data_IF_169680390863
#
_entry.id   IF_169680390863
#
_cell.length_a   1.000
_cell.length_b   1.000
_cell.length_c   1.000
_cell.angle_alpha   90.00
_cell.angle_beta   90.00
_cell.angle_gamma   90.00
#
_symmetry.space_group_name_H-M   'P 1'
#
loop_
_entity.id
_entity.type
_entity.pdbx_description
1 polymer ?
#
# COMPACT_ATOMS: atom_id res chain seq x y z
N UNK A 1 -16.23 0.31 1.89
CA UNK A 1 -17.95 0.01 2.19
C UNK A 1 -18.04 -0.93 0.58
N UNK A 2 -19.31 -1.60 0.64
CA UNK A 2 -19.71 -2.27 -1.01
C UNK A 2 -20.79 -1.35 -1.16
N UNK A 3 -20.62 -1.56 -3.03
CA UNK A 3 -21.81 -1.05 -3.95
C UNK A 3 -23.14 -0.46 -2.84
N UNK A 4 -23.99 0.17 -2.92
CA UNK A 4 -25.34 0.32 -2.16
C UNK A 4 -25.19 0.80 -0.47
N UNK A 5 -24.07 0.43 -0.06
CA UNK A 5 -23.89 1.10 1.60
C UNK A 5 -23.26 2.28 1.78
N UNK A 6 -23.31 2.84 0.68
CA UNK A 6 -23.12 4.72 0.71
C UNK A 6 -23.81 5.35 -0.27
N UNK A 7 -23.57 6.67 -0.17
CA UNK A 7 -24.63 7.59 -1.25
C UNK A 7 -23.54 8.62 -2.13
N UNK A 8 -23.70 8.71 -3.56
CA UNK A 8 -23.02 9.05 -4.20
C UNK A 8 -22.35 8.05 -5.45
N UNK A 9 -21.19 8.47 -6.12
CA UNK A 9 -20.49 7.42 -7.02
C UNK A 9 -18.95 7.49 -7.02
N UNK A 10 -18.59 6.21 -7.53
CA UNK A 10 -16.71 6.48 -7.26
C UNK A 10 -16.85 5.97 -8.87
N UNK A 11 -16.02 7.07 -9.06
CA UNK A 11 -15.02 7.17 -10.37
C UNK A 11 -13.94 7.18 -10.28
N UNK A 12 -13.18 6.14 -11.12
CA UNK A 12 -12.07 5.93 -11.44
C UNK A 12 -11.80 5.49 -12.44
N UNK A 13 -10.32 6.26 -13.17
CA UNK A 13 -9.91 6.00 -14.90
C UNK A 13 -11.12 6.65 -15.40
N UNK A 14 -12.11 7.39 -15.23
CA UNK A 14 -12.90 7.77 -16.28
C UNK A 14 -14.54 6.67 -16.03
N UNK A 15 -14.29 5.84 -15.22
CA UNK A 15 -15.44 4.90 -14.96
C UNK A 15 -16.38 4.86 -13.89
N UNK A 16 -17.56 4.78 -13.85
CA UNK A 16 -18.50 4.16 -12.59
C UNK A 16 -17.93 3.10 -12.06
N UNK A 17 -17.20 2.95 -11.04
CA UNK A 17 -16.90 2.04 -9.84
C UNK A 17 -18.15 1.44 -9.38
N UNK A 18 -18.61 0.19 -9.32
CA UNK A 18 -19.55 -0.55 -8.29
C UNK A 18 -18.85 -1.47 -7.68
N UNK A 19 -18.07 -1.54 -6.79
CA UNK A 19 -17.63 -2.40 -5.90
C UNK A 19 -18.28 -3.45 -5.08
N UNK A 20 -18.60 -4.06 -5.36
CA UNK A 20 -19.18 -5.75 -3.85
C UNK A 20 -18.26 -5.67 -2.68
N UNK A 21 -17.29 -5.94 -3.35
CA UNK A 21 -16.32 -6.61 -2.37
C UNK A 21 -14.75 -5.77 -2.47
N UNK A 22 -14.12 -6.63 -1.79
CA UNK A 22 -12.20 -6.01 -1.99
C UNK A 22 -12.03 -6.60 -3.05
N UNK A 23 -12.63 -7.82 -3.49
CA UNK A 23 -11.57 -8.35 -4.68
C UNK A 23 -11.59 -7.61 -5.97
N UNK A 24 -12.45 -6.88 -6.45
CA UNK A 24 -13.55 -5.78 -7.39
C UNK A 24 -12.49 -5.14 -7.26
N UNK A 25 -12.53 -4.29 -6.03
CA UNK A 25 -11.12 -2.80 -6.08
C UNK A 25 -9.68 -3.23 -6.83
N UNK A 26 -9.05 -4.64 -6.05
CA UNK A 26 -8.16 -5.36 -5.99
C UNK A 26 -8.09 -5.49 -7.73
N UNK A 27 -8.99 -6.01 -8.65
CA UNK A 27 -8.82 -6.26 -9.66
C UNK A 27 -8.69 -5.04 -10.74
N UNK A 28 -8.97 -3.96 -10.50
CA UNK A 28 -9.10 -2.97 -11.08
C UNK A 28 -7.46 -1.92 -10.38
N UNK A 29 -6.69 -2.86 -9.54
CA UNK A 29 -5.25 -2.14 -9.26
C UNK A 29 -5.35 -1.30 -8.38
N UNK A 30 -6.60 -1.11 -7.08
CA UNK A 30 -7.00 -0.35 -5.94
C UNK A 30 -6.69 -1.27 -4.83
N UNK A 31 -5.23 -0.89 -4.49
CA UNK A 31 -5.03 -1.90 -2.44
C UNK A 31 -4.91 -0.75 -1.81
N UNK A 32 -5.46 -1.15 -0.72
CA UNK A 32 -5.50 -0.21 0.71
C UNK A 32 -4.39 -1.54 1.85
N UNK A 33 -3.97 -0.26 2.28
CA UNK A 33 -2.38 -0.89 3.11
C UNK A 33 -3.59 -0.45 4.48
N UNK A 34 -3.91 -1.35 5.41
CA UNK A 34 -4.22 -0.45 7.21
C UNK A 34 -3.51 0.02 7.89
N UNK A 35 -3.48 0.66 8.98
CA UNK A 35 -2.64 1.15 9.93
C UNK A 35 -2.25 -0.36 11.05
N UNK A 36 -3.05 -0.96 10.85
CA UNK A 36 -2.61 -2.86 11.61
C UNK A 36 -2.44 -3.61 10.40
N UNK A 37 -1.41 -3.95 10.43
CA UNK A 37 -1.05 -4.80 9.18
C UNK A 37 -1.63 -6.11 9.08
N UNK A 38 -1.81 -6.66 8.00
CA UNK A 38 -2.75 -7.78 7.88
C UNK A 38 -1.87 -8.97 7.65
N UNK A 39 -1.11 -9.26 8.29
CA UNK A 39 0.25 -10.35 8.09
C UNK A 39 0.25 -11.46 9.23
N UNK A 40 0.13 -12.31 9.35
CA UNK A 40 -0.10 -13.74 10.11
C UNK A 40 2.14 -14.22 9.92
N UNK A 41 2.15 -13.90 11.72
CA UNK A 41 3.21 -13.81 12.49
C UNK A 41 3.95 -15.05 12.01
N UNK A 42 3.26 -16.05 11.86
CA UNK A 42 3.87 -17.60 11.44
C UNK A 42 3.94 -18.37 10.29
N UNK A 43 3.72 -17.17 9.40
CA UNK A 43 4.07 -17.44 8.16
C UNK A 43 5.13 -16.79 7.76
N UNK A 44 5.89 -17.24 6.73
CA UNK A 44 6.76 -16.39 5.94
C UNK A 44 6.26 -15.47 5.41
N UNK A 45 7.33 -14.65 4.78
CA UNK A 45 7.82 -13.33 4.11
C UNK A 45 6.46 -14.08 2.41
N UNK A 46 7.12 -14.62 2.13
CA UNK A 46 6.41 -15.36 0.78
C UNK A 46 5.20 -15.72 0.72
N UNK A 47 4.91 -16.86 1.88
CA UNK A 47 3.31 -16.99 2.40
C UNK A 47 2.34 -16.20 2.61
N UNK A 48 2.92 -14.66 3.39
CA UNK A 48 1.82 -13.87 3.50
C UNK A 48 1.75 -13.25 2.03
N UNK A 49 2.49 -12.77 1.50
CA UNK A 49 2.67 -12.37 -0.17
C UNK A 49 1.71 -12.72 -0.83
N UNK A 50 1.47 -14.18 -0.95
CA UNK A 50 0.71 -14.71 -1.48
C UNK A 50 -0.39 -15.37 -0.92
N UNK A 51 -0.74 -15.65 0.48
CA UNK A 51 -1.96 -15.78 0.80
C UNK A 51 -2.95 -15.21 0.00
N UNK A 52 -4.00 -16.78 -0.26
CA UNK A 52 -5.01 -16.55 -0.93
C UNK A 52 -4.92 -16.62 -2.80
N UNK A 53 -3.67 -16.23 -3.12
CA UNK A 53 -2.99 -16.13 -4.58
C UNK A 53 -1.53 -16.59 -5.03
N UNK A 54 -1.98 -18.12 -4.19
CA UNK A 54 -0.66 -19.10 -4.22
C UNK A 54 -0.37 -19.22 -5.70
N UNK A 55 0.88 -19.55 -5.83
CA UNK A 55 1.86 -19.79 -7.05
C UNK A 55 1.59 -21.74 -7.55
N UNK A 56 0.32 -22.01 -7.84
CA UNK A 56 0.11 -23.58 -7.99
C UNK A 56 -0.31 -23.50 -9.52
N UNK A 57 0.07 -24.98 -9.53
CA UNK A 57 -0.50 -25.91 -11.00
C UNK A 57 -0.68 -26.59 -10.51
N UNK A 58 -1.98 -27.42 -11.15
CA UNK A 58 -3.21 -28.40 -10.64
C UNK A 58 -3.73 -28.80 -9.51
N UNK A 59 -3.49 -27.41 -8.67
CA UNK A 59 -4.13 -27.83 -6.82
C UNK A 59 -2.41 -27.72 -6.53
N UNK A 60 -1.09 -28.00 -6.66
CA UNK A 60 -0.40 -28.34 -6.17
C UNK A 60 0.36 -26.64 -5.99
N UNK A 61 0.65 -26.26 -4.52
CA UNK A 61 1.29 -25.13 -4.33
C UNK A 61 3.10 -24.85 -4.95
N UNK A 62 3.58 -24.21 -6.14
CA UNK A 62 4.80 -24.56 -6.64
C UNK A 62 5.80 -23.45 -5.23
N UNK A 63 6.22 -23.86 -4.43
CA UNK A 63 7.31 -23.00 -3.43
C UNK A 63 8.32 -22.24 -4.26
N UNK A 64 9.12 -22.85 -5.33
CA UNK A 64 9.99 -22.21 -5.50
C UNK A 64 9.90 -21.28 -6.56
N UNK A 65 8.79 -21.41 -7.11
CA UNK A 65 8.46 -20.63 -7.76
C UNK A 65 7.40 -18.85 -6.99
N UNK A 66 6.94 -19.42 -6.10
CA UNK A 66 6.63 -18.38 -4.98
C UNK A 66 7.59 -17.65 -4.36
N UNK A 67 8.70 -18.32 -3.85
CA UNK A 67 9.68 -17.96 -3.08
C UNK A 67 11.01 -17.19 -4.02
N UNK A 68 10.85 -17.36 -5.51
CA UNK A 68 11.30 -16.14 -6.53
C UNK A 68 10.69 -15.18 -6.81
N UNK A 69 8.95 -15.22 -7.19
CA UNK A 69 8.46 -14.08 -7.13
C UNK A 69 8.61 -13.22 -6.18
N UNK A 70 8.51 -13.56 -4.78
CA UNK A 70 8.62 -13.15 -3.61
C UNK A 70 9.61 -12.33 -3.37
N UNK A 71 11.03 -12.71 -3.40
CA UNK A 71 11.88 -12.29 -3.94
C UNK A 71 12.28 -10.97 -4.85
N UNK A 72 11.66 -11.55 -6.21
CA UNK A 72 11.81 -9.87 -6.96
C UNK A 72 10.73 -9.12 -6.60
N UNK A 73 9.92 -8.85 -6.05
CA UNK A 73 8.96 -7.98 -5.13
C UNK A 73 9.38 -7.09 -4.00
N UNK A 74 9.73 -8.37 -2.98
CA UNK A 74 11.00 -7.56 -1.46
C UNK A 74 12.41 -6.96 -2.20
N UNK A 75 13.28 -7.24 -3.67
CA UNK A 75 14.33 -6.34 -4.16
C UNK A 75 13.48 -5.13 -4.55
N UNK A 76 12.67 -5.03 -4.73
CA UNK A 76 11.82 -3.41 -5.22
C UNK A 76 11.26 -2.70 -4.34
N UNK A 77 11.34 -3.06 -3.30
CA UNK A 77 10.91 -2.55 -1.48
C UNK A 77 12.31 -2.08 -1.07
N UNK A 78 13.39 -3.01 -1.71
CA UNK A 78 14.67 -3.06 -0.77
C UNK A 78 14.74 -3.48 0.58
N UNK A 79 14.07 -4.78 0.52
CA UNK A 79 13.79 -5.64 1.68
C UNK A 79 14.84 -6.88 1.27
N UNK A 80 15.93 -7.16 2.25
CA UNK A 80 16.97 -8.37 1.71
C UNK A 80 16.81 -9.28 2.63
N UNK A 81 15.80 -9.63 3.66
CA UNK A 81 15.42 -10.75 3.87
C UNK A 81 15.59 -11.98 2.79
N UNK A 82 15.75 -13.11 3.32
CA UNK A 82 14.90 -14.01 3.06
C UNK A 82 13.63 -14.31 2.74
N UNK A 83 12.78 -15.17 1.78
CA UNK A 83 11.18 -14.61 1.28
C UNK A 83 10.91 -16.10 2.38
N UNK A 84 11.59 -17.70 2.63
CA UNK A 84 11.26 -17.92 3.81
C UNK A 84 11.69 -17.86 5.58
N UNK A 85 11.59 -16.26 5.71
CA UNK A 85 11.78 -15.99 6.90
C UNK A 85 10.90 -15.47 7.30
N UNK A 86 10.13 -15.94 9.00
CA UNK A 86 8.77 -15.85 9.69
C UNK A 86 8.87 -14.09 9.61
N UNK A 87 7.55 -13.88 9.67
CA UNK A 87 7.03 -12.13 9.60
C UNK A 87 7.43 -12.20 11.28
N UNK A 88 6.86 -12.94 12.42
CA UNK A 88 7.56 -12.69 13.74
C UNK A 88 8.83 -12.30 13.86
N UNK A 89 10.01 -12.65 12.91
CA UNK A 89 11.72 -12.69 13.27
C UNK A 89 11.89 -11.32 12.77
N UNK A 90 11.12 -10.20 11.89
CA UNK A 90 11.41 -9.22 11.43
C UNK A 90 10.57 -8.04 11.82
N UNK A 91 11.75 -6.96 12.23
CA UNK A 91 11.00 -5.55 12.72
C UNK A 91 9.59 -4.96 11.74
N UNK A 92 8.85 -4.00 12.98
CA UNK A 92 7.89 -3.58 12.42
C UNK A 92 7.97 -2.09 10.91
N UNK A 93 9.20 -2.06 10.69
CA UNK A 93 9.76 -1.20 9.42
C UNK A 93 9.56 -2.20 8.20
N UNK A 94 10.24 -3.73 8.04
CA UNK A 94 9.83 -4.79 7.22
C UNK A 94 8.85 -5.15 7.09
N UNK A 95 8.24 -5.64 8.11
CA UNK A 95 7.21 -5.38 8.15
C UNK A 95 5.77 -5.00 7.30
N UNK A 96 6.09 -3.62 7.58
CA UNK A 96 5.56 -2.76 6.47
C UNK A 96 5.54 -2.42 5.11
N UNK A 97 7.21 -2.91 4.49
CA UNK A 97 8.05 -2.99 3.31
C UNK A 97 7.16 -4.67 2.83
N UNK A 98 7.00 -5.49 3.61
CA UNK A 98 6.33 -6.62 3.00
C UNK A 98 4.82 -6.37 2.86
N UNK A 99 4.03 -5.95 3.06
CA UNK A 99 2.65 -5.13 2.68
C UNK A 99 2.53 -4.72 1.62
N UNK A 100 3.68 -3.70 1.59
CA UNK A 100 3.64 -2.83 -0.17
C UNK A 100 4.06 -3.95 -0.72
N UNK A 101 5.37 -4.94 -0.56
CA UNK A 101 5.73 -5.46 -1.77
C UNK A 101 4.51 -6.49 -2.14
N UNK A 102 3.66 -7.25 -1.20
CA UNK A 102 2.11 -8.03 -1.26
C UNK A 102 1.53 -7.15 -2.12
N UNK A 103 1.54 -6.10 -2.13
CA UNK A 103 0.71 -4.68 -3.24
C UNK A 103 0.88 -4.84 -4.69
N UNK A 104 2.46 -4.93 -4.68
CA UNK A 104 3.13 -4.60 -5.85
C UNK A 104 2.47 -6.17 -6.48
N UNK A 105 2.40 -6.79 -5.62
CA UNK A 105 2.26 -8.43 -6.43
C UNK A 105 0.47 -8.20 -7.14
N UNK A 106 -0.35 -7.49 -6.61
CA UNK A 106 -1.50 -7.36 -7.13
C UNK A 106 -1.74 -6.62 -8.31
N UNK A 107 -0.42 -5.94 -8.82
CA UNK A 107 -0.32 -5.37 -9.98
C UNK A 107 -0.92 -3.87 -9.41
N UNK A 108 -0.52 -3.32 -8.60
CA UNK A 108 -1.76 -2.14 -7.88
C UNK A 108 -0.80 -0.74 -8.99
N UNK A 109 -2.63 0.26 -8.80
CA UNK A 109 -2.05 1.07 -9.92
C UNK A 109 -2.70 2.69 -8.86
N UNK A 110 -3.64 1.75 -7.81
CA UNK A 110 -3.79 3.09 -6.84
C UNK A 110 -3.64 2.14 -5.05
N UNK A 111 -2.90 2.95 -4.56
CA UNK A 111 -2.37 2.22 -3.55
C UNK A 111 -2.56 3.31 -2.51
N UNK A 112 -3.65 2.88 -0.93
CA UNK A 112 -4.25 3.77 -0.30
C UNK A 112 -3.27 3.18 0.93
N UNK A 113 -2.84 3.84 2.05
CA UNK A 113 -2.44 3.80 2.99
C UNK A 113 -2.80 4.69 4.52
N UNK A 114 -2.81 4.00 4.97
CA UNK A 114 -3.66 4.37 6.84
C UNK A 114 -2.59 4.44 7.10
N UNK A 115 -2.05 5.90 8.28
CA UNK A 115 -1.31 5.75 8.70
C UNK A 115 0.01 5.37 8.87
N UNK A 116 0.84 4.74 7.79
CA UNK A 116 1.47 4.02 7.29
C UNK A 116 3.06 4.19 8.11
N UNK A 117 3.15 5.78 8.66
CA UNK A 117 4.72 5.75 9.37
C UNK A 117 4.38 5.31 10.92
N UNK A 118 3.01 6.00 11.62
CA UNK A 118 2.81 5.52 13.19
C UNK A 118 3.43 4.75 13.93
N UNK A 119 3.85 3.96 13.41
CA UNK A 119 4.70 2.91 13.91
C UNK A 119 6.08 2.77 13.46
N UNK A 120 6.42 3.14 12.58
CA UNK A 120 8.01 3.45 12.07
C UNK A 120 8.65 4.80 13.21
N UNK A 121 9.93 4.65 13.26
CA UNK A 121 11.20 5.91 13.51
C UNK A 121 11.44 6.52 12.60
N UNK A 122 11.60 7.34 12.65
CA UNK A 122 12.04 8.62 10.94
C UNK A 122 12.51 8.36 10.34
N UNK A 123 13.71 7.15 10.89
CA UNK A 123 14.80 7.03 9.49
C UNK A 123 13.88 5.74 8.66
N UNK A 124 13.30 5.11 8.58
CA UNK A 124 12.24 3.55 8.68
C UNK A 124 10.86 4.87 7.72
N UNK A 125 10.67 5.33 8.48
CA UNK A 125 9.31 6.66 7.74
C UNK A 125 10.11 6.77 6.55
N UNK A 126 11.16 8.08 6.59
CA UNK A 126 11.73 8.37 5.12
C UNK A 126 11.71 7.26 4.69
N UNK A 127 12.50 6.66 4.72
CA UNK A 127 12.32 5.60 3.41
C UNK A 127 11.20 4.94 2.95
N UNK A 128 10.15 4.70 3.71
CA UNK A 128 9.18 4.49 2.95
C UNK A 128 8.76 5.58 2.37
N UNK A 129 8.76 6.66 2.47
CA UNK A 129 8.07 7.98 1.89
C UNK A 129 8.70 8.03 0.40
N UNK A 130 9.69 7.86 0.61
CA UNK A 130 11.11 7.92 -0.51
C UNK A 130 10.83 7.24 -1.42
N UNK A 131 10.31 5.83 -1.10
CA UNK A 131 10.08 4.63 -1.78
C UNK A 131 8.66 4.69 -2.59
N UNK A 132 7.54 5.59 -1.67
CA UNK A 132 6.44 5.95 -2.78
C UNK A 132 6.74 7.08 -3.79
N UNK A 133 7.25 7.91 -3.31
CA UNK A 133 7.90 9.17 -4.56
C UNK A 133 8.85 8.20 -5.57
N UNK A 134 9.67 7.11 -5.53
CA UNK A 134 10.04 6.39 -6.32
C UNK A 134 8.77 5.45 -7.30
N UNK A 135 7.66 5.06 -6.61
CA UNK A 135 6.68 4.31 -7.41
C UNK A 135 6.10 5.20 -8.10
N UNK A 136 5.57 6.10 -7.87
CA UNK A 136 5.20 6.99 -8.54
C UNK A 136 5.71 7.75 -9.95
N UNK A 137 7.29 7.92 -9.88
CA UNK A 137 8.07 8.41 -10.97
C UNK A 137 8.44 7.42 -11.54
N UNK A 138 8.24 6.19 -11.26
CA UNK A 138 9.29 4.82 -12.21
C UNK A 138 8.22 3.73 -12.59
N UNK A 139 7.30 3.60 -11.72
CA UNK A 139 5.75 2.62 -12.14
C UNK A 139 4.62 3.42 -12.45
N UNK A 140 4.40 4.83 -12.38
CA UNK A 140 3.05 5.65 -12.83
C UNK A 140 1.96 4.86 -11.43
N UNK A 141 1.95 4.67 -9.98
CA UNK A 141 1.41 4.34 -9.31
C UNK A 141 1.09 5.22 -8.28
N UNK A 142 -0.21 5.71 -8.31
CA UNK A 142 -0.66 6.92 -7.29
C UNK A 142 -0.62 6.17 -6.06
N UNK A 143 -0.29 7.13 -4.98
CA UNK A 143 -0.50 6.96 -3.71
C UNK A 143 -1.72 7.87 -2.95
N UNK A 144 -2.85 7.41 -1.76
CA UNK A 144 -3.24 8.03 -1.61
C UNK A 144 -2.82 7.74 0.00
N UNK A 145 -2.33 8.76 0.93
CA UNK A 145 -1.74 8.70 2.46
C UNK A 145 -2.91 9.48 3.17
N UNK A 146 -3.15 8.60 4.43
CA UNK A 146 -3.72 9.27 5.48
C UNK A 146 -3.44 9.09 6.71
N UNK A 147 -3.15 10.66 6.97
CA UNK A 147 -1.72 10.88 8.39
C UNK A 147 -2.45 11.82 8.75
N UNK A 148 -1.81 12.43 9.89
CA UNK A 148 -1.69 13.48 10.49
C UNK A 148 -0.78 14.17 10.76
N UNK A 149 0.46 14.24 10.37
CA UNK A 149 1.78 14.18 9.99
C UNK A 149 1.71 14.95 9.43
N UNK A 150 1.97 16.60 9.69
CA UNK A 150 1.99 17.45 8.59
C UNK A 150 3.73 17.76 7.74
N UNK A 151 4.61 17.06 8.30
CA UNK A 151 5.62 17.28 8.17
C UNK A 151 5.77 15.98 6.71
N UNK A 152 5.40 15.22 7.06
CA UNK A 152 5.34 14.08 6.11
C UNK A 152 4.87 14.12 4.84
N UNK A 153 3.42 14.89 5.58
CA UNK A 153 2.48 14.64 3.78
C UNK A 153 3.53 16.33 3.20
N UNK A 154 3.72 17.00 3.71
CA UNK A 154 4.32 17.78 2.82
C UNK A 154 5.54 17.46 1.94
N UNK A 155 6.09 16.25 2.85
CA UNK A 155 7.56 15.77 1.96
C UNK A 155 6.85 15.54 0.68
N UNK A 156 6.26 14.55 0.62
CA UNK A 156 5.75 13.19 -0.37
C UNK A 156 4.62 13.59 -0.82
N UNK A 157 3.65 15.08 -0.31
CA UNK A 157 2.10 15.03 -1.57
C UNK A 157 2.45 15.78 -2.47
N UNK A 158 1.62 15.49 -3.61
CA UNK A 158 1.39 16.68 -4.63
C UNK A 158 0.06 17.91 -4.34
N UNK A 159 -0.58 16.91 -3.84
CA UNK A 159 -2.01 17.23 -3.01
C UNK A 159 -2.34 17.10 -1.63
N UNK A 160 -2.51 17.71 -0.80
CA UNK A 160 -3.28 17.74 0.63
C UNK A 160 -4.70 18.16 0.64
N UNK A 161 -5.51 17.06 0.93
CA UNK A 161 -6.87 17.25 1.47
C UNK A 161 -7.39 17.53 2.82
N UNK A 162 -7.75 18.82 3.23
CA UNK A 162 -8.01 18.96 4.66
C UNK A 162 -9.63 18.36 5.03
N UNK A 163 -9.72 17.57 5.66
CA UNK A 163 -10.87 16.50 6.17
C UNK A 163 -11.36 16.64 7.59
N UNK A 164 -12.19 17.41 7.64
CA UNK A 164 -12.52 18.02 9.30
C UNK A 164 -14.03 17.32 9.58
N UNK A 165 -14.40 16.40 10.32
CA UNK A 165 -15.57 16.44 11.04
C UNK A 165 -16.71 15.01 10.05
N UNK A 166 -15.92 14.61 8.69
CA UNK A 166 -16.55 14.10 7.70
C UNK A 166 -16.77 14.96 6.36
N UNK A 167 -16.33 16.49 6.60
CA UNK A 167 -16.47 17.18 5.43
C UNK A 167 -14.71 17.66 4.81
N UNK A 168 -14.91 17.32 3.47
CA UNK A 168 -13.67 17.75 2.92
C UNK A 168 -13.43 20.04 3.19
N UNK A 169 -12.52 20.40 3.73
CA UNK A 169 -12.20 21.89 4.11
C UNK A 169 -11.63 22.52 2.88
N UNK A 170 -10.77 22.13 2.78
CA UNK A 170 -9.80 22.36 1.48
C UNK A 170 -8.98 21.48 1.13
N UNK A 171 -8.13 21.59 0.05
CA UNK A 171 -7.43 20.96 -0.97
C UNK A 171 -6.67 21.61 -1.72
N UNK A 172 -5.01 21.81 -1.03
CA UNK A 172 -3.91 22.21 -1.65
C UNK A 172 -2.94 21.86 -2.28
N UNK A 173 -2.29 22.70 -3.30
CA UNK A 173 -1.49 21.84 -4.38
C UNK A 173 -0.55 22.54 -3.97
N UNK A 174 0.65 21.64 -4.25
CA UNK A 174 2.36 21.77 -3.91
C UNK A 174 2.19 22.83 -5.46
N UNK A 175 3.37 23.75 -4.67
CA UNK A 175 3.94 24.79 -5.76
C UNK A 175 3.04 26.02 -6.64
N UNK A 176 1.51 25.64 -6.00
CA UNK A 176 0.59 26.56 -6.15
C UNK A 176 -0.04 27.23 -5.31
N UNK A 177 -0.01 26.56 -4.02
CA UNK A 177 -0.89 27.11 -2.70
C UNK A 177 0.33 27.24 -1.50
N UNK A 178 0.80 28.40 -1.03
CA UNK A 178 1.64 28.05 0.13
C UNK A 178 0.80 27.71 1.40
N UNK A 179 1.62 26.57 1.84
CA UNK A 179 1.60 25.72 3.29
C UNK A 179 1.74 26.63 4.84
N UNK A 180 1.15 27.79 5.39
CA UNK A 180 1.02 28.45 6.16
C UNK A 180 0.96 27.38 6.81
N UNK A 181 2.33 27.65 8.07
CA UNK A 181 1.79 26.60 9.36
C UNK A 181 0.89 27.36 10.25
#
# INVERSE_FOLDING_TARGET
>A
YPFGSYEGDVIYQDNLCRFKNIKDSEREGIVIIHQELALVPYLSIAENMFLGNEQATNGVINWDLTNQKAAEFMAMVGLNDSPSTLIKDIGMGKQQLVEIAKALAKNVKLLILDEPTSSLNESDARKLLDLLIEFKETKGITSIIISHKLNEISYCADKITVIRDGQSIETLVKGVDELSE
#
